data_IF_318977210580
#
_entry.id   IF_318977210580
#
_cell.length_a   1.000
_cell.length_b   1.000
_cell.length_c   1.000
_cell.angle_alpha   90.00
_cell.angle_beta   90.00
_cell.angle_gamma   90.00
#
_symmetry.space_group_name_H-M   'P 1'
#
loop_
_entity.id
_entity.type
_entity.pdbx_description
1 polymer ?
#
# COMPACT_ATOMS: atom_id res chain seq x y z
N UNK A 1 -17.48 -3.44 -27.75
CA UNK A 1 -15.74 -3.59 -28.09
C UNK A 1 -14.61 -3.21 -27.54
N UNK A 2 -14.70 -3.04 -26.44
CA UNK A 2 -14.13 -1.33 -25.41
C UNK A 2 -13.20 -2.35 -24.27
N UNK A 3 -13.01 -3.91 -24.01
CA UNK A 3 -12.15 -4.30 -23.02
C UNK A 3 -10.42 -3.88 -23.19
N UNK A 4 -10.36 -3.95 -24.18
CA UNK A 4 -8.84 -3.80 -24.71
C UNK A 4 -8.20 -2.49 -24.18
N UNK A 5 -8.78 -1.30 -24.96
CA UNK A 5 -8.45 0.01 -24.75
C UNK A 5 -8.05 0.56 -23.24
N UNK A 6 -9.03 0.29 -22.02
CA UNK A 6 -8.62 0.86 -21.02
C UNK A 6 -7.69 -0.02 -20.29
N UNK A 7 -7.24 -0.74 -20.46
CA UNK A 7 -5.78 -1.67 -19.83
C UNK A 7 -5.03 -0.95 -20.77
N UNK A 8 -4.85 -1.06 -22.09
CA UNK A 8 -3.42 -0.45 -22.21
C UNK A 8 -3.61 1.31 -22.18
N UNK A 9 -4.44 2.28 -21.72
CA UNK A 9 -3.99 3.05 -21.63
C UNK A 9 -3.83 3.24 -20.05
N UNK A 10 -4.00 2.74 -18.53
CA UNK A 10 -3.42 2.48 -17.45
C UNK A 10 -1.83 2.22 -17.53
N UNK A 11 -1.64 1.18 -18.73
CA UNK A 11 -0.40 0.72 -18.80
C UNK A 11 0.65 1.81 -19.15
N UNK A 12 0.33 2.92 -20.15
CA UNK A 12 0.54 3.48 -20.77
C UNK A 12 1.15 4.96 -19.64
N UNK A 13 0.01 5.29 -19.04
CA UNK A 13 0.06 6.31 -18.14
C UNK A 13 1.25 5.63 -17.07
N UNK A 14 1.29 4.64 -16.72
CA UNK A 14 2.31 3.61 -15.89
C UNK A 14 3.59 3.48 -16.26
N UNK A 15 3.74 3.45 -17.82
CA UNK A 15 5.19 3.34 -18.19
C UNK A 15 5.80 5.09 -18.34
N UNK A 16 4.66 5.96 -18.50
CA UNK A 16 5.01 7.48 -18.51
C UNK A 16 5.72 7.90 -17.96
N UNK A 17 5.08 7.41 -16.54
CA UNK A 17 5.44 7.48 -14.90
C UNK A 17 7.01 7.00 -14.73
N UNK A 18 6.93 5.90 -15.28
CA UNK A 18 8.49 5.40 -15.31
C UNK A 18 9.28 6.07 -15.94
N UNK A 19 9.47 6.80 -17.05
CA UNK A 19 10.74 7.28 -17.90
C UNK A 19 10.31 9.28 -16.94
N UNK A 20 9.40 9.54 -16.38
CA UNK A 20 9.13 10.63 -15.41
C UNK A 20 8.18 10.90 -13.85
N UNK A 21 9.02 10.13 -13.28
CA UNK A 21 8.75 9.84 -11.94
C UNK A 21 8.38 11.29 -11.72
N UNK A 22 7.22 11.18 -11.39
CA UNK A 22 6.52 12.17 -10.23
C UNK A 22 6.42 12.35 -8.71
N UNK A 23 6.20 13.72 -8.01
CA UNK A 23 6.21 14.13 -7.06
C UNK A 23 4.81 13.94 -6.20
N UNK A 24 4.49 13.62 -5.23
CA UNK A 24 3.15 13.25 -4.86
C UNK A 24 2.70 13.95 -4.07
N UNK A 25 3.82 13.98 -3.16
CA UNK A 25 4.13 14.62 -1.73
C UNK A 25 5.32 15.35 -1.23
N UNK A 26 5.36 16.83 -0.37
CA UNK A 26 6.68 16.96 0.12
C UNK A 26 6.28 17.87 1.11
N UNK A 27 6.97 17.08 2.55
CA UNK A 27 7.06 17.43 3.80
C UNK A 27 8.25 18.26 4.26
N UNK A 28 8.51 18.85 5.37
CA UNK A 28 9.63 19.45 5.84
C UNK A 28 10.51 18.02 5.97
N UNK A 29 10.38 16.43 6.40
CA UNK A 29 11.04 15.33 6.44
C UNK A 29 11.21 14.56 5.33
N UNK A 30 10.38 14.63 4.68
CA UNK A 30 10.36 13.58 3.65
C UNK A 30 9.86 14.08 1.87
N UNK A 31 9.87 13.64 0.94
CA UNK A 31 9.16 13.93 -0.42
C UNK A 31 9.25 12.54 -0.69
N UNK A 32 7.63 12.41 -1.72
CA UNK A 32 7.55 11.66 -1.95
C UNK A 32 7.09 11.12 -3.28
N UNK A 33 8.02 9.92 -3.79
CA UNK A 33 7.56 9.69 -5.28
C UNK A 33 7.22 8.80 -5.68
N UNK A 34 6.74 8.72 -7.22
CA UNK A 34 7.13 7.64 -8.02
C UNK A 34 8.57 7.18 -7.61
N UNK A 35 7.81 5.34 -7.00
CA UNK A 35 9.31 4.30 -7.07
C UNK A 35 10.18 3.74 -8.29
N UNK A 36 11.48 4.03 -8.23
CA UNK A 36 12.22 3.67 -9.08
C UNK A 36 13.01 2.71 -9.70
N UNK A 37 13.13 2.16 -10.63
CA UNK A 37 13.87 0.77 -10.84
C UNK A 37 14.80 0.69 -9.81
N UNK A 38 15.93 1.49 -10.19
CA UNK A 38 16.84 2.16 -8.97
C UNK A 38 17.03 1.88 -7.90
N UNK A 39 15.94 2.17 -7.41
CA UNK A 39 15.41 1.81 -5.92
C UNK A 39 14.58 0.61 -5.56
N UNK A 40 15.11 -0.48 -6.08
CA UNK A 40 14.60 -1.80 -5.69
C UNK A 40 15.03 -2.55 -4.73
N UNK A 41 16.21 -1.76 -3.77
CA UNK A 41 16.79 -2.39 -2.20
C UNK A 41 15.89 -2.13 -1.43
N UNK A 42 14.84 -1.89 -1.54
CA UNK A 42 13.46 -1.28 -0.16
C UNK A 42 13.91 -2.10 0.84
N UNK A 43 13.67 -1.08 2.40
CA UNK A 43 13.75 -1.24 3.92
C UNK A 43 13.05 -2.99 3.52
N UNK A 44 12.60 -4.14 2.99
CA UNK A 44 11.93 -4.75 3.26
C UNK A 44 12.58 -5.95 4.34
N UNK A 45 14.12 -5.90 4.24
CA UNK A 45 13.89 -6.27 6.00
C UNK A 45 13.40 -5.67 7.05
N UNK A 46 13.19 -4.68 6.90
CA UNK A 46 12.74 -3.97 8.50
C UNK A 46 11.13 -4.29 8.39
N UNK A 47 10.60 -4.28 7.73
CA UNK A 47 9.25 -4.83 7.09
C UNK A 47 8.84 -6.39 7.59
N UNK A 48 9.55 -7.41 7.12
CA UNK A 48 9.66 -8.63 7.57
C UNK A 48 9.85 -9.06 9.45
N UNK A 49 10.58 -8.06 10.18
CA UNK A 49 11.18 -7.80 11.35
C UNK A 49 9.58 -7.07 12.08
N UNK A 50 9.03 -6.56 11.77
CA UNK A 50 8.38 -5.05 12.53
C UNK A 50 6.93 -5.55 11.93
N UNK A 51 6.36 -6.43 11.18
CA UNK A 51 5.23 -6.62 10.32
C UNK A 51 4.65 -7.50 11.47
N UNK A 52 3.43 -7.61 12.20
CA UNK A 52 2.92 -8.08 13.45
C UNK A 52 2.66 -9.56 12.37
N UNK A 53 2.30 -10.07 11.13
CA UNK A 53 2.06 -11.15 11.24
C UNK A 53 3.37 -12.14 10.40
N UNK A 54 4.20 -11.49 9.92
CA UNK A 54 5.66 -11.88 10.01
C UNK A 54 6.21 -12.58 10.76
N UNK A 55 6.38 -11.25 12.05
CA UNK A 55 6.59 -11.75 12.99
C UNK A 55 6.35 -13.04 13.74
N UNK A 56 4.79 -13.28 14.18
CA UNK A 56 4.17 -14.11 14.59
C UNK A 56 4.40 -15.26 13.97
N UNK A 57 4.57 -15.51 12.47
CA UNK A 57 4.62 -16.81 11.72
C UNK A 57 6.18 -16.91 12.09
N UNK A 58 7.24 -16.55 12.27
CA UNK A 58 8.47 -16.47 12.73
C UNK A 58 8.89 -16.08 10.92
N UNK A 59 8.48 -15.89 9.96
CA UNK A 59 9.05 -15.35 8.45
C UNK A 59 10.31 -15.74 8.37
N UNK A 60 10.78 -15.15 8.87
CA UNK A 60 12.52 -14.87 9.05
C UNK A 60 13.34 -16.21 9.39
N UNK A 61 12.84 -17.04 10.14
CA UNK A 61 13.26 -18.73 10.21
C UNK A 61 12.85 -19.42 9.01
N UNK A 62 12.47 -18.90 7.86
CA UNK A 62 12.21 -19.90 6.99
C UNK A 62 12.60 -19.06 5.24
N UNK A 63 13.88 -19.43 5.04
CA UNK A 63 14.44 -19.02 4.14
C UNK A 63 13.80 -18.97 2.36
N UNK A 64 13.14 -19.71 2.10
CA UNK A 64 12.08 -20.10 1.17
C UNK A 64 11.23 -19.42 1.36
N UNK A 65 10.03 -18.87 2.59
CA UNK A 65 8.85 -18.12 2.75
C UNK A 65 9.79 -16.89 1.96
N UNK A 66 10.73 -16.47 2.62
CA UNK A 66 11.09 -14.86 2.68
C UNK A 66 11.77 -14.86 1.18
N UNK A 67 12.10 -15.44 0.22
CA UNK A 67 13.09 -15.69 -1.09
C UNK A 67 10.86 -15.44 -1.73
N UNK A 68 10.35 -16.44 -2.02
CA UNK A 68 8.63 -16.42 -2.01
C UNK A 68 7.99 -15.07 -2.09
N UNK A 69 7.97 -14.58 -0.69
CA UNK A 69 7.53 -12.97 -0.54
C UNK A 69 8.72 -12.24 -1.42
N UNK A 70 9.77 -11.98 -1.28
CA UNK A 70 10.20 -11.41 -1.91
C UNK A 70 10.61 -11.21 -3.39
N UNK A 71 9.88 -12.29 -3.77
CA UNK A 71 9.49 -12.38 -5.77
C UNK A 71 8.19 -11.88 -5.67
N UNK A 72 7.17 -11.97 -4.94
CA UNK A 72 6.03 -11.18 -4.88
C UNK A 72 5.88 -9.74 -4.77
N UNK A 73 7.02 -9.89 -3.64
CA UNK A 73 6.70 -7.81 -4.10
C UNK A 73 7.51 -7.34 -5.48
N UNK A 74 8.87 -8.35 -6.01
CA UNK A 74 9.23 -7.97 -7.22
C UNK A 74 7.94 -7.61 -8.52
N UNK A 75 7.77 -8.45 -8.18
CA UNK A 75 6.40 -8.54 -9.30
C UNK A 75 5.41 -7.63 -9.00
N UNK A 76 5.31 -7.11 -7.57
CA UNK A 76 3.90 -5.78 -7.53
C UNK A 76 4.83 -4.45 -7.56
N UNK A 77 5.93 -4.60 -7.60
CA UNK A 77 6.82 -3.27 -7.59
C UNK A 77 6.97 -3.15 -9.65
N UNK A 78 7.16 -4.21 -10.00
CA UNK A 78 6.54 -4.08 -11.65
C UNK A 78 5.93 -2.95 -12.39
N UNK A 79 4.71 -3.01 -11.26
CA UNK A 79 3.38 -2.36 -12.30
C UNK A 79 3.46 -0.94 -12.00
N UNK A 80 4.35 -0.36 -11.49
CA UNK A 80 5.07 1.54 -11.51
C UNK A 80 3.95 2.00 -10.95
N UNK A 81 3.14 1.45 -10.20
CA UNK A 81 2.49 2.62 -9.28
C UNK A 81 2.58 2.54 -8.06
N UNK A 82 3.70 1.80 -7.12
CA UNK A 82 4.56 2.05 -6.04
C UNK A 82 5.49 3.30 -6.17
N UNK A 83 4.94 3.14 -4.67
CA UNK A 83 5.68 4.76 -4.36
C UNK A 83 7.09 5.01 -3.05
N UNK A 84 7.58 5.61 -3.40
CA UNK A 84 8.98 5.86 -1.89
C UNK A 84 8.65 7.25 -1.32
N UNK A 85 9.12 7.04 0.25
CA UNK A 85 9.47 8.18 1.05
C UNK A 85 11.14 8.29 0.92
N UNK A 86 11.76 9.64 0.50
CA UNK A 86 12.77 9.79 0.17
C UNK A 86 13.16 11.09 1.57
N UNK A 87 13.87 10.62 2.52
CA UNK A 87 14.52 11.46 3.59
C UNK A 87 14.98 13.03 2.87
N UNK A 88 14.57 14.37 2.91
CA UNK A 88 14.83 15.54 2.89
C UNK A 88 16.42 15.46 2.97
N UNK A 89 16.84 15.03 3.79
CA UNK A 89 18.24 15.12 4.55
C UNK A 89 18.79 14.89 4.14
N UNK A 90 19.12 13.39 3.39
CA UNK A 90 19.54 12.27 3.23
C UNK A 90 19.72 11.56 1.89
N UNK A 91 18.34 12.07 1.34
CA UNK A 91 18.18 11.25 0.01
C UNK A 91 17.40 9.67 0.20
N UNK A 92 17.68 9.38 1.30
CA UNK A 92 17.58 7.84 1.50
C UNK A 92 16.01 7.32 1.57
N UNK A 93 16.14 6.42 0.83
CA UNK A 93 14.79 5.77 1.03
C UNK A 93 14.42 5.24 2.51
N UNK A 94 13.36 5.52 3.25
CA UNK A 94 12.89 5.77 4.59
C UNK A 94 11.16 5.19 5.04
N UNK A 95 10.50 4.93 3.89
CA UNK A 95 9.58 4.22 3.93
C UNK A 95 9.11 3.84 1.63
N UNK A 96 8.04 3.10 1.96
CA UNK A 96 7.69 2.74 1.11
C UNK A 96 6.60 2.36 0.95
N UNK A 97 5.41 2.09 0.06
CA UNK A 97 3.61 2.03 0.13
C UNK A 97 4.02 0.94 -1.82
N UNK A 98 3.71 -0.35 -2.16
CA UNK A 98 3.84 -1.17 -2.81
C UNK A 98 2.32 -1.23 -3.15
N UNK A 99 2.11 -0.95 -3.94
CA UNK A 99 0.78 -0.83 -4.42
C UNK A 99 0.26 -1.34 -5.78
N UNK A 100 -1.20 -1.85 -6.36
CA UNK A 100 -1.34 -2.28 -7.93
C UNK A 100 -2.66 -1.65 -8.28
N UNK A 101 -2.97 -1.92 -9.13
CA UNK A 101 -4.21 -1.98 -9.43
C UNK A 101 -4.86 -3.36 -9.57
N UNK A 102 -5.58 -3.84 -8.96
CA UNK A 102 -6.16 -4.63 -8.58
C UNK A 102 -7.99 -5.46 -9.38
N UNK A 103 -7.92 -5.98 -10.57
CA UNK A 103 -8.86 -6.70 -10.85
C UNK A 103 -9.57 -7.88 -10.33
N UNK A 104 -11.10 -8.25 -10.82
CA UNK A 104 -11.83 -9.43 -10.15
C UNK A 104 -11.27 -10.31 -11.18
N UNK A 105 -10.77 -9.93 -12.60
CA UNK A 105 -10.51 -10.90 -13.37
C UNK A 105 -8.88 -11.74 -13.22
N UNK A 106 -8.29 -11.01 -12.40
CA UNK A 106 -6.91 -11.43 -11.84
C UNK A 106 -7.37 -12.23 -10.92
N UNK A 107 -6.66 -13.73 -11.14
CA UNK A 107 -7.01 -14.62 -10.50
C UNK A 107 -5.72 -14.57 -9.84
N UNK A 108 -5.21 -13.74 -8.57
CA UNK A 108 -4.50 -13.95 -7.51
C UNK A 108 -4.38 -14.77 -6.71
N UNK A 109 -3.45 -15.69 -6.72
CA UNK A 109 -3.80 -17.16 -5.74
C UNK A 109 -3.15 -16.15 -4.05
N UNK A 110 -2.74 -15.19 -4.02
CA UNK A 110 -1.96 -14.53 -3.11
C UNK A 110 -2.85 -14.46 -1.74
N UNK A 111 -3.07 -15.53 -0.42
CA UNK A 111 -3.49 -14.76 0.42
C UNK A 111 -5.34 -15.18 0.45
N UNK A 112 -5.60 -16.88 -0.22
CA UNK A 112 -6.80 -17.07 0.13
C UNK A 112 -7.52 -17.10 1.11
N UNK A 113 -7.01 -17.14 2.34
CA UNK A 113 -7.50 -16.62 3.91
C UNK A 113 -7.82 -15.13 4.05
N UNK A 114 -7.16 -14.09 3.43
CA UNK A 114 -7.82 -13.16 3.98
C UNK A 114 -8.95 -12.60 2.44
N UNK A 115 -8.90 -13.72 1.55
CA UNK A 115 -9.84 -13.62 0.54
C UNK A 115 -11.63 -13.93 0.95
N UNK A 116 -11.48 -14.27 2.28
CA UNK A 116 -12.29 -14.43 2.77
C UNK A 116 -13.42 -13.41 2.86
N UNK A 117 -12.77 -12.18 2.49
CA UNK A 117 -13.34 -10.70 2.47
C UNK A 117 -13.34 -10.25 0.90
N UNK A 118 -14.25 -10.72 -0.12
CA UNK A 118 -14.57 -10.22 -1.26
C UNK A 118 -14.32 -8.89 -1.85
N UNK A 119 -13.41 -7.94 -1.40
CA UNK A 119 -13.02 -6.56 -1.75
C UNK A 119 -13.96 -6.23 -2.78
N UNK A 120 -13.80 -6.88 -3.97
CA UNK A 120 -14.88 -6.27 -5.31
C UNK A 120 -16.14 -6.07 -4.68
N UNK A 121 -16.56 -7.17 -3.74
CA UNK A 121 -18.22 -7.17 -3.37
C UNK A 121 -18.52 -6.17 -2.21
N UNK A 122 -17.53 -6.32 -1.36
CA UNK A 122 -17.12 -4.74 -0.86
C UNK A 122 -17.34 -3.27 -1.00
N UNK A 123 -16.64 -3.23 -2.10
CA UNK A 123 -16.29 -1.91 -3.13
C UNK A 123 -17.50 -1.56 -3.67
N UNK A 124 -17.70 -2.81 -4.34
CA UNK A 124 -18.93 -3.07 -5.49
C UNK A 124 -18.24 -2.87 -6.82
N UNK A 125 -16.86 -2.57 -7.09
CA UNK A 125 -16.42 -2.64 -8.51
C UNK A 125 -15.35 -3.55 -8.38
N UNK A 126 -15.48 -4.09 -9.84
CA UNK A 126 -14.47 -4.84 -10.64
C UNK A 126 -12.67 -4.91 -10.32
N UNK A 127 -12.42 -2.93 -9.98
CA UNK A 127 -10.83 -2.85 -9.96
C UNK A 127 -11.06 -1.80 -8.62
N UNK A 128 -9.89 -1.77 -8.25
CA UNK A 128 -9.69 -0.90 -6.89
C UNK A 128 -8.14 -1.14 -6.84
N UNK A 129 -7.59 0.56 -6.41
CA UNK A 129 -6.46 0.14 -6.09
C UNK A 129 -5.82 -0.38 -5.00
N UNK A 130 -5.10 -1.45 -4.82
CA UNK A 130 -4.12 -1.73 -3.59
C UNK A 130 -3.31 -1.32 -3.11
N UNK A 131 -3.07 -1.66 -2.07
CA UNK A 131 -2.00 -1.38 -1.10
C UNK A 131 -1.37 -2.74 -0.47
N UNK A 132 -0.39 -3.32 -0.68
CA UNK A 132 -0.13 -4.41 -0.73
C UNK A 132 0.73 -4.72 0.66
N UNK A 133 2.26 -3.32 0.44
CA UNK A 133 2.87 -3.13 1.45
C UNK A 133 2.94 -1.68 1.91
N UNK A 134 2.85 -1.15 3.05
CA UNK A 134 3.14 -0.27 4.05
C UNK A 134 4.26 0.20 4.90
N UNK A 135 5.63 0.32 4.79
CA UNK A 135 6.55 0.10 6.05
C UNK A 135 7.27 1.30 5.43
N UNK A 136 7.69 2.13 6.85
CA UNK A 136 8.55 3.24 7.63
C UNK A 136 9.68 2.52 8.11
N UNK A 137 10.44 3.23 8.06
CA UNK A 137 12.00 2.83 8.67
C UNK A 137 11.67 3.35 10.04
N UNK A 138 12.25 2.30 11.14
CA UNK A 138 11.55 2.76 12.32
C UNK A 138 11.81 4.15 12.95
N UNK A 139 13.34 4.09 12.79
CA UNK A 139 13.69 5.77 13.30
C UNK A 139 12.37 6.86 12.40
N UNK A 140 12.20 6.63 11.29
CA UNK A 140 11.19 7.83 11.07
C UNK A 140 9.50 7.57 11.39
N UNK A 141 8.78 6.60 12.20
CA UNK A 141 7.70 6.22 12.26
C UNK A 141 6.90 7.50 13.05
N UNK A 142 7.69 8.30 13.75
CA UNK A 142 6.77 8.75 14.70
C UNK A 142 6.90 10.39 13.78
N UNK A 143 7.20 10.27 12.55
CA UNK A 143 7.26 11.37 11.71
C UNK A 143 6.13 11.86 11.20
N UNK A 144 4.83 11.37 10.94
CA UNK A 144 3.62 11.42 9.99
C UNK A 144 4.61 10.91 8.85
N UNK A 145 5.51 9.86 8.72
CA UNK A 145 5.60 9.34 7.28
C UNK A 145 4.44 8.85 6.65
N UNK A 146 4.29 7.69 7.17
CA UNK A 146 3.04 6.85 7.01
C UNK A 146 1.59 7.29 6.59
N UNK A 147 1.28 8.43 7.20
CA UNK A 147 -0.12 9.21 7.39
C UNK A 147 0.54 9.72 5.51
N UNK A 148 1.50 10.51 5.41
CA UNK A 148 1.90 11.13 4.20
C UNK A 148 2.00 9.87 3.01
N UNK A 149 2.14 8.62 3.26
CA UNK A 149 2.55 7.57 2.29
C UNK A 149 0.86 7.32 2.00
N UNK A 150 -0.15 7.07 2.81
CA UNK A 150 -1.17 6.77 2.82
C UNK A 150 -1.97 8.10 2.00
N UNK A 151 -2.05 9.37 1.73
CA UNK A 151 -2.53 10.15 1.55
C UNK A 151 -1.66 10.26 -0.09
N UNK A 152 -0.51 10.08 -0.39
CA UNK A 152 0.23 10.01 -1.72
C UNK A 152 -0.28 8.96 -2.45
N UNK A 153 -1.02 7.94 -1.75
CA UNK A 153 -1.48 6.66 -2.26
C UNK A 153 -2.68 7.13 -2.73
N UNK A 154 -3.63 7.79 -2.31
CA UNK A 154 -4.92 8.42 -2.31
C UNK A 154 -4.64 9.19 -3.56
N UNK A 155 -3.84 10.03 -4.06
CA UNK A 155 -3.50 10.84 -4.65
C UNK A 155 -3.34 9.66 -6.22
N UNK A 156 -2.31 8.66 -6.18
CA UNK A 156 -2.30 8.06 -6.99
C UNK A 156 -3.55 7.37 -7.51
N UNK A 157 -3.78 6.55 -6.62
CA UNK A 157 -5.62 6.67 -6.97
C UNK A 157 -6.69 7.10 -7.44
N UNK A 158 -6.42 8.40 -7.45
CA UNK A 158 -6.94 9.63 -8.05
C UNK A 158 -6.87 9.86 -9.50
N UNK A 159 -5.25 10.00 -9.45
CA UNK A 159 -4.77 10.17 -10.70
C UNK A 159 -5.34 8.80 -11.74
N UNK A 160 -4.97 8.00 -11.51
CA UNK A 160 -5.14 6.12 -12.45
C UNK A 160 -6.75 6.33 -12.75
N UNK A 161 -7.96 7.32 -11.98
CA UNK A 161 -9.03 7.36 -12.09
C UNK A 161 -9.62 5.90 -11.21
N UNK A 162 -8.95 5.41 -10.64
CA UNK A 162 -9.62 4.56 -9.55
C UNK A 162 -10.74 4.46 -8.70
N UNK A 163 -12.01 3.96 -8.55
CA UNK A 163 -13.10 4.03 -7.59
C UNK A 163 -13.12 3.80 -6.59
N UNK A 164 -11.87 3.31 -5.87
CA UNK A 164 -11.58 3.19 -4.34
C UNK A 164 -10.19 2.76 -4.24
N UNK A 165 -9.43 2.63 -3.11
CA UNK A 165 -8.62 2.24 -2.63
C UNK A 165 -8.75 1.54 -1.69
N UNK A 166 -7.87 0.23 -1.32
CA UNK A 166 -7.95 -0.28 0.18
C UNK A 166 -6.40 -0.93 0.20
N UNK A 167 -6.26 -2.03 1.15
CA UNK A 167 -5.52 -2.74 1.42
C UNK A 167 -5.65 -3.57 3.02
N UNK A 168 -4.91 -4.34 3.51
CA UNK A 168 -4.72 -5.21 4.50
C UNK A 168 -3.74 -4.39 5.64
N UNK A 169 -4.64 -4.60 6.60
CA UNK A 169 -3.64 -3.22 7.69
C UNK A 169 -3.36 -4.41 9.02
N UNK A 170 -2.11 -4.86 9.01
CA UNK A 170 -2.28 -5.67 10.31
C UNK A 170 -1.68 -5.36 11.44
N UNK A 171 -1.56 -4.20 11.48
CA UNK A 171 -0.94 -3.33 13.01
C UNK A 171 -2.21 -2.40 13.41
N UNK A 172 -1.94 -1.98 14.79
CA UNK A 172 -3.34 -1.36 15.24
C UNK A 172 -3.03 0.05 15.13
N UNK A 173 -1.25 0.07 14.95
CA UNK A 173 -0.87 2.36 14.78
C UNK A 173 -1.42 2.11 13.21
N UNK A 174 -1.27 0.92 12.08
CA UNK A 174 -1.46 1.48 10.70
C UNK A 174 -2.45 1.58 10.35
N UNK A 175 -3.74 1.05 10.89
CA UNK A 175 -5.19 0.94 11.00
C UNK A 175 -5.27 2.23 11.60
N UNK A 176 -4.50 2.92 12.89
CA UNK A 176 -5.10 4.05 13.33
C UNK A 176 -4.90 5.17 12.02
N UNK A 177 -3.76 4.72 11.30
CA UNK A 177 -3.30 5.89 10.61
C UNK A 177 -4.34 6.07 9.22
N UNK A 178 -4.52 5.04 9.09
CA UNK A 178 -5.49 4.10 7.77
C UNK A 178 -6.99 5.39 8.27
N UNK A 179 -7.53 5.17 9.11
CA UNK A 179 -8.61 5.75 9.57
C UNK A 179 -8.05 7.43 9.41
N UNK A 180 -7.28 7.94 9.84
CA UNK A 180 -6.81 9.34 9.73
C UNK A 180 -6.89 9.59 8.83
N UNK A 181 -6.52 8.97 7.44
CA UNK A 181 -6.69 9.41 6.20
C UNK A 181 -8.13 9.16 5.87
N UNK A 182 -8.93 9.03 6.33
CA UNK A 182 -10.16 8.41 6.19
C UNK A 182 -11.02 6.98 5.47
N UNK A 183 -9.86 5.90 5.80
CA UNK A 183 -10.44 4.64 4.90
C UNK A 183 -11.22 3.91 6.33
N UNK A 184 -12.15 3.44 6.04
CA UNK A 184 -12.68 2.54 6.50
C UNK A 184 -12.78 1.18 6.57
N UNK A 185 -13.29 0.72 8.17
CA UNK A 185 -12.93 -0.73 8.39
C UNK A 185 -13.95 -1.48 7.05
N UNK A 186 -13.83 -2.34 6.48
CA UNK A 186 -14.62 -3.31 5.34
C UNK A 186 -14.69 -4.83 6.01
N UNK A 187 -13.91 -5.25 6.75
CA UNK A 187 -13.84 -6.57 7.16
C UNK A 187 -12.71 -7.18 8.11
N UNK A 188 -12.46 -7.80 9.02
CA UNK A 188 -11.96 -7.96 10.24
C UNK A 188 -11.55 -9.21 10.42
N UNK A 189 -10.44 -9.90 10.57
CA UNK A 189 -10.39 -11.53 11.34
C UNK A 189 -9.14 -10.99 12.50
N UNK A 190 -10.02 -11.60 13.61
CA UNK A 190 -8.70 -11.56 14.98
C UNK A 190 -8.22 -12.34 15.07
N UNK A 191 -6.86 -12.16 15.69
CA UNK A 191 -5.47 -13.10 15.33
C UNK A 191 -5.73 -14.39 15.86
N UNK A 192 -6.51 -14.33 17.09
CA UNK A 192 -6.86 -15.23 18.26
C UNK A 192 -7.98 -16.29 17.05
N UNK A 193 -8.57 -15.76 16.09
CA UNK A 193 -9.69 -16.59 15.64
C UNK A 193 -9.47 -17.42 14.37
N UNK A 194 -7.82 -16.60 14.08
CA UNK A 194 -6.94 -17.34 12.91
C UNK A 194 -6.73 -18.77 13.24
N UNK A 195 -7.29 -19.70 12.61
CA UNK A 195 -6.76 -21.23 13.16
C UNK A 195 -6.34 -22.12 11.66
N UNK A 196 -5.18 -22.42 11.45
CA UNK A 196 -4.76 -23.73 10.72
C UNK A 196 -4.66 -24.54 11.59
N UNK A 197 -5.00 -26.08 11.09
CA UNK A 197 -5.25 -27.40 11.59
C UNK A 197 -5.51 -27.13 13.27
N UNK A 198 -6.69 -26.58 13.48
CA UNK A 198 -7.12 -25.84 14.74
C UNK A 198 -6.08 -25.22 15.63
N UNK A 199 -5.24 -24.66 15.12
CA UNK A 199 -4.04 -24.36 16.10
C UNK A 199 -4.44 -22.66 15.81
N UNK A 200 -3.81 -21.92 16.65
CA UNK A 200 -3.68 -20.29 16.13
C UNK A 200 -2.28 -20.24 15.52
N UNK A 201 -2.26 -19.31 14.40
CA UNK A 201 -1.21 -19.00 13.78
C UNK A 201 -0.70 -17.79 14.12
N UNK A 202 -1.39 -16.70 14.46
CA UNK A 202 -0.65 -15.56 14.94
C UNK A 202 -0.83 -15.39 16.31
N UNK A 203 -0.23 -15.99 17.05
CA UNK A 203 -0.62 -16.02 18.52
C UNK A 203 -0.03 -15.12 19.48
N UNK A 204 1.51 -14.60 18.96
CA UNK A 204 2.12 -13.49 19.40
C UNK A 204 2.33 -11.95 17.98
N UNK A 205 1.24 -11.62 17.88
CA UNK A 205 1.36 -10.33 16.86
C UNK A 205 2.08 -9.13 17.43
N UNK A 206 2.60 -9.05 19.12
CA UNK A 206 2.53 -8.26 19.62
C UNK A 206 1.98 -7.27 20.26
N UNK A 207 2.16 -6.69 21.32
CA UNK A 207 0.68 -5.58 21.88
C UNK A 207 0.75 -4.52 20.57
N UNK A 208 -0.91 -4.55 20.93
CA UNK A 208 -2.00 -3.36 20.46
C UNK A 208 -2.18 -3.72 18.81
N UNK A 209 -1.81 -4.79 18.69
CA UNK A 209 -2.15 -5.70 17.35
C UNK A 209 -3.28 -6.85 17.19
N UNK A 210 -4.03 -6.78 16.99
CA UNK A 210 -5.09 -7.54 17.76
C UNK A 210 -5.88 -8.28 16.10
N UNK A 211 -6.26 -7.92 15.23
CA UNK A 211 -6.39 -8.45 14.21
C UNK A 211 -5.87 -7.53 12.58
N UNK A 212 -5.90 -8.88 11.62
CA UNK A 212 -5.96 -7.75 10.00
C UNK A 212 -7.22 -7.37 9.83
N UNK A 213 -7.39 -6.24 9.32
CA UNK A 213 -8.17 -5.57 9.18
C UNK A 213 -8.14 -5.17 7.14
N UNK A 214 -8.91 -6.17 6.61
CA UNK A 214 -9.80 -4.89 4.96
C UNK A 214 -10.13 -3.46 5.31
N UNK A 215 -9.19 -2.74 5.00
CA UNK A 215 -9.58 -1.19 5.02
C UNK A 215 -9.53 -0.63 3.57
N UNK A 216 -9.98 0.69 3.87
CA UNK A 216 -10.81 0.86 2.39
C UNK A 216 -11.62 2.37 2.02
N UNK A 217 -11.51 2.99 1.28
CA UNK A 217 -11.84 4.30 0.96
C UNK A 217 -12.31 4.44 -0.57
N UNK A 218 -14.05 4.84 -0.34
CA UNK A 218 -13.78 5.50 -2.22
C UNK A 218 -13.77 6.04 -2.34
N UNK A 219 -13.31 6.80 -3.90
CA UNK A 219 -12.71 7.44 -4.83
C UNK A 219 -13.75 8.16 -5.29
N UNK A 220 -14.16 9.56 -4.80
CA UNK A 220 -15.51 10.63 -5.82
C UNK A 220 -14.21 11.65 -6.51
N UNK A 221 -14.44 11.61 -7.47
CA UNK A 221 -13.98 12.24 -8.70
C UNK A 221 -14.33 14.02 -8.51
N UNK A 222 -15.32 14.33 -7.40
CA UNK A 222 -15.48 16.04 -6.55
C UNK A 222 -14.43 16.03 -6.06
N UNK A 223 -13.39 14.63 -5.35
CA UNK A 223 -12.46 15.48 -4.82
C UNK A 223 -11.02 15.56 -5.65
N UNK A 224 -10.72 15.57 -6.71
CA UNK A 224 -9.87 16.10 -7.78
C UNK A 224 -9.87 17.61 -7.92
N UNK A 225 -10.88 18.18 -7.81
CA UNK A 225 -10.81 19.66 -8.03
C UNK A 225 -10.16 20.31 -6.27
N UNK A 226 -10.18 19.78 -5.24
CA UNK A 226 -9.36 20.27 -3.83
C UNK A 226 -8.34 20.07 -4.29
N UNK A 227 -7.61 19.26 -5.09
CA UNK A 227 -6.25 18.90 -4.51
C UNK A 227 -5.80 19.69 -5.89
N UNK A 228 -6.04 19.83 -7.01
CA UNK A 228 -5.39 20.71 -8.22
C UNK A 228 -5.14 22.46 -7.44
N UNK A 229 -5.84 22.52 -6.68
CA UNK A 229 -5.87 24.16 -5.80
C UNK A 229 -4.80 24.34 -4.60
N UNK A 230 -4.15 23.03 -4.52
CA UNK A 230 -3.25 23.08 -3.30
C UNK A 230 -1.91 23.01 -4.64
N UNK A 231 -1.70 22.67 -5.43
CA UNK A 231 -0.23 22.50 -6.05
C UNK A 231 -0.27 23.35 -7.16
N UNK A 232 -0.89 24.75 -6.57
CA UNK A 232 -0.35 25.90 -7.64
C UNK A 232 -0.77 27.15 -6.64
N UNK A 233 0.20 27.08 -5.50
CA UNK A 233 0.58 28.58 -4.99
C UNK A 233 1.61 28.17 -4.34
N UNK A 234 3.41 28.68 -4.87
CA UNK A 234 4.13 28.87 -4.89
C UNK A 234 5.05 29.45 -5.57
N UNK A 235 4.64 30.08 -6.48
CA UNK A 235 4.96 31.35 -7.28
C UNK A 235 4.54 32.60 -7.40
N UNK A 236 4.80 33.31 -6.42
CA UNK A 236 4.47 34.96 -5.96
C UNK A 236 5.35 35.63 -5.08
N UNK A 237 7.12 35.91 -4.94
CA UNK A 237 6.91 37.27 -4.60
C UNK A 237 8.66 37.14 -4.06
#
# INVERSE_FOLDING_TARGET
MDFIDEKDELALEAETRLKAPLEWESTAKCKIIDLKESQSKLPQHHFFREEPMCKASSLLEDSTSVDNYLELIRTWMNDTTSIVALSIKSGRVIGVAVTRVNSKTEKTDTYQRVQQTNAHEKFKYSKYFCIYILCVHPSYQEKSVEVALLNACVHVALSLKMPAIGGIFTCGISQTRARSVGFQLLSEIRYSLWLVNEQVVFDDPGRGNYSAALMGKLLKEENLKHYKLSSVDTDTK
#
